data_IF_194945726723
#
_entry.id   IF_194945726723
#
_cell.length_a   1.000
_cell.length_b   1.000
_cell.length_c   1.000
_cell.angle_alpha   90.00
_cell.angle_beta   90.00
_cell.angle_gamma   90.00
#
_symmetry.space_group_name_H-M   'P 1'
#
loop_
_entity.id
_entity.type
_entity.pdbx_description
1 polymer ?
#
# COMPACT_ATOMS: atom_id res chain seq x y z
N UNK A 1 16.97 -4.22 -45.80
CA UNK A 1 16.27 -2.94 -44.76
C UNK A 1 15.15 -2.15 -44.27
N UNK A 2 14.19 -1.97 -44.66
CA UNK A 2 13.31 -0.97 -44.05
C UNK A 2 12.72 -1.94 -42.57
N UNK A 3 12.67 -3.07 -43.00
CA UNK A 3 12.56 -4.59 -41.75
C UNK A 3 13.38 -3.82 -40.07
N UNK A 4 14.64 -4.22 -40.69
CA UNK A 4 16.09 -3.77 -39.39
C UNK A 4 15.57 -2.66 -39.05
N UNK A 5 15.27 -1.53 -39.80
CA UNK A 5 15.14 -0.01 -39.02
C UNK A 5 14.02 -0.16 -37.99
N UNK A 6 12.69 -0.93 -38.31
CA UNK A 6 11.71 -0.85 -37.92
C UNK A 6 11.82 -1.65 -36.26
N UNK A 7 12.85 -3.13 -36.86
CA UNK A 7 13.28 -3.99 -35.56
C UNK A 7 13.68 -3.31 -34.73
N UNK A 8 14.84 -2.63 -35.13
CA UNK A 8 16.08 -1.60 -34.24
C UNK A 8 15.11 -0.63 -33.42
N UNK A 9 14.35 0.34 -33.75
CA UNK A 9 13.84 1.76 -33.09
C UNK A 9 12.63 0.55 -32.10
N UNK A 10 12.05 -0.50 -32.79
CA UNK A 10 11.00 -1.65 -31.64
C UNK A 10 11.90 -1.52 -30.50
N UNK A 11 13.01 -2.15 -30.70
CA UNK A 11 14.11 -2.65 -29.46
C UNK A 11 14.70 -1.51 -28.89
N UNK A 12 14.95 -0.54 -29.08
CA UNK A 12 15.22 1.05 -28.56
C UNK A 12 14.23 1.43 -27.96
N UNK A 13 13.10 1.49 -28.42
CA UNK A 13 11.38 1.91 -27.52
C UNK A 13 11.17 0.93 -26.62
N UNK A 14 11.68 -0.88 -26.85
CA UNK A 14 11.09 -1.44 -25.86
C UNK A 14 12.39 -1.32 -24.49
N UNK A 15 13.37 -1.24 -24.71
CA UNK A 15 14.39 -0.69 -24.08
C UNK A 15 14.52 0.31 -22.78
N UNK A 16 13.96 1.43 -23.97
CA UNK A 16 14.25 2.89 -23.39
C UNK A 16 12.76 2.91 -22.10
N UNK A 17 11.40 2.19 -22.77
CA UNK A 17 10.42 2.16 -21.92
C UNK A 17 10.49 0.96 -20.87
N UNK A 18 11.33 0.54 -20.45
CA UNK A 18 11.83 -0.58 -19.26
C UNK A 18 12.51 0.43 -18.25
N UNK A 19 13.59 1.20 -18.95
CA UNK A 19 14.54 2.07 -18.33
C UNK A 19 13.80 3.30 -17.51
N UNK A 20 12.37 3.61 -18.30
CA UNK A 20 11.50 4.74 -17.79
C UNK A 20 10.77 4.29 -16.61
N UNK A 21 10.58 3.07 -16.92
CA UNK A 21 9.62 1.92 -15.61
C UNK A 21 10.52 1.82 -14.32
N UNK A 22 11.42 1.42 -14.44
CA UNK A 22 12.56 1.33 -13.73
C UNK A 22 12.78 3.34 -13.01
N UNK A 23 12.97 3.64 -13.86
CA UNK A 23 13.12 4.92 -13.06
C UNK A 23 11.62 5.47 -12.60
N UNK A 24 10.49 5.58 -12.85
CA UNK A 24 9.26 5.90 -12.26
C UNK A 24 8.96 5.41 -10.80
N UNK A 25 9.81 3.71 -10.82
CA UNK A 25 9.09 2.58 -9.89
C UNK A 25 10.53 3.41 -8.83
N UNK A 26 11.50 3.76 -9.25
CA UNK A 26 12.71 3.50 -7.71
C UNK A 26 13.02 5.02 -8.04
N UNK A 27 13.24 5.68 -8.68
CA UNK A 27 13.68 7.32 -8.62
C UNK A 27 12.75 8.78 -8.48
N UNK A 28 11.75 8.85 -8.97
CA UNK A 28 10.68 9.25 -9.06
C UNK A 28 9.46 9.28 -7.86
N UNK A 29 9.78 10.44 -7.10
CA UNK A 29 9.08 10.76 -5.39
C UNK A 29 7.71 11.09 -5.83
N UNK A 30 6.81 10.78 -7.21
CA UNK A 30 5.74 11.18 -7.33
C UNK A 30 4.79 9.78 -7.77
N UNK A 31 3.68 9.82 -7.54
CA UNK A 31 2.33 9.08 -7.10
C UNK A 31 2.26 8.15 -8.86
N UNK A 32 3.43 7.93 -9.41
CA UNK A 32 3.05 7.58 -10.81
C UNK A 32 2.73 6.00 -11.09
N UNK A 33 1.67 5.99 -11.78
CA UNK A 33 1.02 4.14 -11.79
C UNK A 33 1.81 3.69 -13.32
N UNK A 34 3.10 3.09 -12.68
CA UNK A 34 3.69 2.17 -14.07
C UNK A 34 3.01 1.12 -14.38
N UNK A 35 2.59 1.00 -15.69
CA UNK A 35 1.68 -0.03 -16.51
C UNK A 35 2.34 -1.28 -16.33
N UNK A 36 3.72 -1.67 -16.06
CA UNK A 36 4.71 -2.56 -16.22
C UNK A 36 4.87 -3.25 -14.57
N UNK A 37 4.49 -1.93 -13.45
CA UNK A 37 4.98 -2.45 -12.05
C UNK A 37 3.62 -3.21 -11.65
N UNK A 38 2.27 -2.34 -12.26
CA UNK A 38 0.80 -2.87 -12.30
C UNK A 38 0.62 -4.54 -12.47
N UNK A 39 1.13 -4.69 -14.16
CA UNK A 39 0.91 -6.27 -14.61
C UNK A 39 1.79 -6.84 -14.13
N UNK A 40 2.88 -6.67 -13.17
CA UNK A 40 3.86 -7.71 -12.67
C UNK A 40 3.06 -8.06 -11.42
N UNK A 41 2.55 -7.25 -10.84
CA UNK A 41 2.29 -6.84 -9.14
C UNK A 41 0.22 -7.86 -9.52
N UNK A 42 -0.20 -7.13 -10.78
CA UNK A 42 -1.21 -8.17 -10.95
C UNK A 42 -0.78 -9.54 -11.42
N UNK A 43 -0.33 -9.94 -11.83
CA UNK A 43 0.10 -11.27 -11.98
C UNK A 43 0.37 -11.88 -10.98
N UNK A 44 1.36 -11.71 -10.55
CA UNK A 44 1.93 -12.37 -8.97
C UNK A 44 0.70 -12.17 -8.14
N UNK A 45 -0.23 -11.02 -7.87
CA UNK A 45 -1.25 -11.04 -7.51
C UNK A 45 -2.32 -12.27 -7.55
N UNK A 46 -2.38 -12.47 -8.59
CA UNK A 46 -3.03 -14.20 -9.25
C UNK A 46 -2.99 -15.18 -8.70
N UNK A 47 -1.14 -15.47 -8.93
CA UNK A 47 -0.72 -16.67 -8.07
C UNK A 47 -1.04 -16.82 -7.21
N UNK A 48 -0.83 -15.59 -6.35
CA UNK A 48 -1.22 -15.85 -4.69
C UNK A 48 -2.63 -16.11 -4.49
N UNK A 49 -3.26 -15.58 -4.81
CA UNK A 49 -4.52 -15.90 -4.71
C UNK A 49 -4.98 -17.36 -4.84
N UNK A 50 -4.57 -17.94 -6.19
CA UNK A 50 -4.64 -19.49 -6.54
C UNK A 50 -3.93 -19.89 -4.90
N UNK A 51 -2.85 -19.85 -5.00
CA UNK A 51 -2.21 -20.56 -3.74
C UNK A 51 -3.01 -20.00 -2.07
N UNK A 52 -3.28 -19.29 -2.14
CA UNK A 52 -4.46 -19.11 -0.80
C UNK A 52 -5.82 -19.57 -1.16
N UNK A 53 -6.15 -19.77 -2.15
CA UNK A 53 -7.58 -20.80 -2.29
C UNK A 53 -7.37 -21.90 -2.05
N UNK A 54 -5.60 -22.66 -2.50
CA UNK A 54 -5.80 -24.33 -1.95
C UNK A 54 -5.16 -24.31 -1.09
N UNK A 55 -5.00 -22.78 -0.30
CA UNK A 55 -4.77 -23.84 1.52
C UNK A 55 -5.93 -23.50 2.27
N UNK A 56 -6.87 -23.71 1.99
CA UNK A 56 -8.01 -24.62 2.70
C UNK A 56 -8.71 -23.76 3.55
N UNK A 57 -9.73 -22.60 3.49
CA UNK A 57 -10.95 -22.32 4.51
C UNK A 57 -10.73 -22.21 6.10
N UNK A 58 -9.34 -22.95 6.66
CA UNK A 58 -9.77 -22.75 8.13
C UNK A 58 -8.28 -21.94 9.53
N UNK A 59 -7.55 -21.48 8.79
CA UNK A 59 -6.76 -20.37 9.56
C UNK A 59 -6.12 -19.05 9.41
N UNK A 60 -6.68 -17.87 9.10
CA UNK A 60 -5.89 -16.70 8.62
C UNK A 60 -4.77 -16.73 8.81
N UNK A 61 -4.12 -17.39 9.62
CA UNK A 61 -2.35 -17.12 9.51
C UNK A 61 -1.79 -17.86 8.52
N UNK A 62 -2.53 -19.07 8.00
CA UNK A 62 -1.83 -19.78 7.06
C UNK A 62 -2.15 -18.61 5.40
N UNK A 63 -2.89 -17.99 5.51
CA UNK A 63 -3.25 -17.19 3.80
C UNK A 63 -2.65 -16.03 4.65
N UNK A 64 -2.25 -15.36 5.78
CA UNK A 64 -1.25 -14.29 5.90
C UNK A 64 -0.05 -14.58 5.79
N UNK A 65 0.41 -15.96 6.36
CA UNK A 65 1.87 -16.16 6.20
C UNK A 65 2.59 -16.32 4.69
N UNK A 66 1.12 -16.71 3.74
CA UNK A 66 2.11 -16.75 2.44
C UNK A 66 1.44 -15.82 1.49
N UNK A 67 0.81 -14.56 2.35
CA UNK A 67 0.27 -13.27 1.56
C UNK A 67 1.66 -12.45 1.98
N UNK A 68 2.64 -12.65 3.13
CA UNK A 68 3.77 -11.90 3.56
C UNK A 68 4.88 -11.69 2.52
N UNK A 69 4.96 -13.24 1.94
CA UNK A 69 5.68 -13.18 0.47
C UNK A 69 5.35 -12.41 -0.55
N UNK A 70 4.23 -11.84 -0.86
CA UNK A 70 3.57 -11.34 -1.82
C UNK A 70 3.87 -10.17 -2.27
N UNK A 71 4.31 -8.95 -1.65
CA UNK A 71 5.16 -7.39 -1.87
C UNK A 71 6.91 -8.21 -1.87
N UNK A 72 7.69 -8.35 -1.18
CA UNK A 72 8.63 -9.13 -1.43
C UNK A 72 9.14 -9.60 -2.62
N UNK A 73 8.26 -10.76 -3.26
CA UNK A 73 8.18 -11.39 -4.30
C UNK A 73 8.25 -10.96 -5.73
N UNK A 74 6.60 -10.00 -5.50
CA UNK A 74 6.32 -8.97 -6.59
C UNK A 74 7.86 -7.61 -6.67
N UNK A 75 8.28 -7.32 -5.91
CA UNK A 75 9.52 -6.68 -6.34
C UNK A 75 10.30 -6.80 -6.65
N UNK A 76 11.00 -8.09 -5.70
CA UNK A 76 11.67 -9.39 -6.70
C UNK A 76 11.79 -9.43 -8.27
N UNK A 77 10.24 -9.90 -8.71
CA UNK A 77 10.25 -9.90 -9.87
C UNK A 77 10.15 -9.03 -11.23
N UNK A 78 9.85 -7.83 -10.65
CA UNK A 78 10.87 -6.64 -11.43
C UNK A 78 11.34 -6.93 -12.05
N UNK A 79 12.68 -7.09 -11.43
CA UNK A 79 14.10 -6.95 -11.81
C UNK A 79 14.39 -8.37 -13.12
N UNK A 80 13.77 -9.31 -12.53
CA UNK A 80 13.80 -10.60 -13.97
C UNK A 80 12.80 -9.73 -14.95
N UNK A 81 11.79 -9.09 -15.19
CA UNK A 81 11.23 -8.67 -15.60
C UNK A 81 11.57 -7.46 -16.60
N UNK A 82 12.47 -6.70 -16.05
CA UNK A 82 13.02 -5.68 -16.82
C UNK A 82 13.94 -6.08 -17.57
N UNK A 83 14.83 -7.42 -16.65
CA UNK A 83 15.66 -7.97 -17.71
C UNK A 83 15.48 -8.23 -19.02
N UNK A 84 14.38 -9.08 -18.73
CA UNK A 84 14.10 -10.25 -19.69
C UNK A 84 13.45 -8.84 -21.62
N UNK A 85 12.71 -7.91 -21.16
CA UNK A 85 12.63 -6.89 -21.52
C UNK A 85 13.28 -6.18 -22.39
N UNK A 86 15.15 -5.87 -21.30
CA UNK A 86 15.76 -4.73 -22.24
C UNK A 86 16.21 -6.37 -22.59
N UNK A 87 16.54 -7.37 -22.51
CA UNK A 87 17.24 -9.08 -23.44
C UNK A 87 16.57 -8.80 -24.61
N UNK A 88 15.57 -8.39 -24.69
CA UNK A 88 14.37 -8.75 -25.80
C UNK A 88 14.46 -7.11 -26.56
N UNK A 89 14.68 -6.44 -26.56
CA UNK A 89 14.93 -4.80 -26.72
C UNK A 89 16.08 -4.68 -27.71
N UNK A 90 17.28 -5.67 -26.74
CA UNK A 90 18.86 -5.54 -27.46
C UNK A 90 19.02 -6.73 -28.50
N UNK A 91 17.97 -7.29 -28.20
CA UNK A 91 18.44 -9.01 -28.93
C UNK A 91 17.48 -8.17 -30.34
N UNK A 92 16.50 -7.17 -30.68
CA UNK A 92 15.99 -7.25 -31.53
C UNK A 92 16.83 -5.56 -32.25
N UNK A 93 17.86 -4.91 -31.97
CA UNK A 93 18.81 -3.84 -32.24
C UNK A 93 20.14 -4.68 -32.88
N UNK A 94 20.45 -5.89 -31.94
CA UNK A 94 21.47 -6.42 -32.64
C UNK A 94 21.36 -7.35 -33.77
N UNK A 95 20.51 -7.93 -33.68
CA UNK A 95 19.68 -8.52 -34.78
C UNK A 95 19.84 -7.38 -36.10
N UNK A 96 19.03 -6.20 -36.11
CA UNK A 96 18.96 -5.02 -37.09
C UNK A 96 20.59 -4.61 -37.65
N UNK A 97 21.70 -4.90 -36.43
CA UNK A 97 22.68 -4.57 -36.77
C UNK A 97 23.87 -5.21 -37.64
N UNK A 98 23.11 -6.51 -37.96
CA UNK A 98 23.70 -7.36 -38.67
C UNK A 98 24.21 -8.69 -37.80
N UNK A 99 23.81 -8.75 -36.90
CA UNK A 99 23.89 -10.12 -36.16
C UNK A 99 22.78 -11.18 -37.19
N UNK A 100 23.22 -12.51 -37.79
CA UNK A 100 22.60 -12.50 -38.78
C UNK A 100 21.47 -13.60 -38.05
N UNK A 101 21.90 -14.26 -36.74
CA UNK A 101 20.65 -15.64 -36.35
C UNK A 101 20.51 -14.46 -35.20
N UNK A 102 18.70 -15.09 -35.21
CA UNK A 102 18.02 -14.67 -33.88
C UNK A 102 18.67 -14.93 -32.37
N UNK A 103 19.18 -16.27 -32.22
CA UNK A 103 19.54 -17.08 -31.50
C UNK A 103 20.63 -16.22 -31.03
N UNK A 104 21.50 -16.19 -31.99
CA UNK A 104 22.89 -15.54 -31.50
C UNK A 104 22.66 -13.98 -31.26
N UNK A 105 21.91 -13.22 -31.51
CA UNK A 105 21.57 -12.25 -31.49
C UNK A 105 20.99 -11.75 -29.82
N UNK A 106 20.61 -12.84 -29.67
CA UNK A 106 19.71 -13.47 -27.96
C UNK A 106 20.84 -13.53 -27.18
N UNK A 107 22.08 -14.51 -27.84
CA UNK A 107 22.79 -14.55 -26.59
C UNK A 107 24.03 -14.09 -26.84
N UNK A 108 24.38 -12.72 -27.92
CA UNK A 108 24.83 -11.61 -27.93
C UNK A 108 24.11 -10.68 -26.61
N UNK A 109 23.10 -10.63 -26.90
CA UNK A 109 22.16 -9.68 -25.56
C UNK A 109 22.50 -9.96 -24.10
N UNK A 110 22.42 -11.36 -24.26
CA UNK A 110 22.24 -12.08 -22.98
C UNK A 110 23.54 -11.96 -22.29
N UNK A 111 24.81 -12.19 -22.94
CA UNK A 111 25.98 -12.00 -22.70
C UNK A 111 26.22 -10.91 -22.11
N UNK A 112 25.98 -9.79 -22.71
CA UNK A 112 26.00 -8.25 -22.60
C UNK A 112 25.49 -7.65 -21.38
N UNK A 113 23.99 -7.91 -21.10
CA UNK A 113 23.63 -7.48 -19.65
C UNK A 113 23.91 -8.06 -18.81
N UNK A 114 24.46 -9.82 -18.38
CA UNK A 114 24.54 -10.30 -17.32
C UNK A 114 26.23 -10.07 -17.19
N UNK A 115 27.02 -9.50 -18.12
CA UNK A 115 28.34 -8.93 -18.17
C UNK A 115 29.26 -10.80 -18.31
N UNK A 116 29.02 -11.63 -18.94
CA UNK A 116 29.43 -13.18 -19.32
C UNK A 116 30.51 -12.55 -19.79
N UNK A 117 30.75 -12.34 -20.86
CA UNK A 117 31.42 -11.92 -22.33
C UNK A 117 32.21 -13.11 -23.12
N UNK A 118 30.80 -13.82 -23.25
CA UNK A 118 31.50 -15.46 -23.97
C UNK A 118 30.77 -14.96 -25.44
N UNK A 119 30.17 -14.49 -25.91
CA UNK A 119 29.63 -14.06 -26.88
C UNK A 119 30.45 -13.01 -27.67
N UNK A 120 31.33 -13.03 -28.79
CA UNK A 120 32.01 -12.47 -29.47
C UNK A 120 30.87 -11.30 -29.92
N UNK A 121 31.60 -9.77 -30.35
CA UNK A 121 31.21 -8.92 -30.54
C UNK A 121 31.89 -8.36 -31.71
N UNK A 122 31.14 -8.52 -32.94
CA UNK A 122 32.12 -8.10 -34.06
C UNK A 122 31.69 -6.43 -34.89
N UNK A 123 32.19 -6.07 -34.77
CA UNK A 123 32.37 -4.47 -35.35
C UNK A 123 31.69 -3.09 -34.28
N UNK A 124 31.66 -1.66 -34.70
CA UNK A 124 31.46 -1.17 -33.93
C UNK A 124 30.12 -0.76 -33.32
N UNK A 125 29.52 -0.94 -34.15
CA UNK A 125 28.01 -1.07 -33.80
C UNK A 125 27.25 -1.96 -33.10
N UNK A 126 27.87 -3.32 -33.07
CA UNK A 126 27.47 -4.12 -31.55
C UNK A 126 28.26 -4.19 -30.99
N UNK A 127 29.65 -3.16 -30.41
CA UNK A 127 30.08 -3.07 -29.29
C UNK A 127 29.79 -1.86 -28.68
N UNK A 128 29.08 -0.55 -29.15
CA UNK A 128 28.23 0.17 -28.81
C UNK A 128 27.11 -0.37 -27.73
N UNK A 129 26.34 -0.97 -28.88
CA UNK A 129 25.05 -1.67 -28.02
C UNK A 129 25.31 -2.67 -27.13
N UNK A 130 26.33 -3.29 -26.87
CA UNK A 130 26.77 -4.33 -25.90
C UNK A 130 27.44 -3.57 -24.70
N UNK A 131 27.96 -2.07 -24.76
CA UNK A 131 28.67 -1.85 -23.83
C UNK A 131 27.23 -0.63 -22.80
N UNK A 132 26.35 -0.17 -23.99
CA UNK A 132 25.52 0.60 -23.25
C UNK A 132 24.57 -0.53 -22.73
N UNK A 133 23.88 -2.11 -23.24
CA UNK A 133 23.58 -2.85 -22.31
C UNK A 133 23.78 -3.00 -21.34
N UNK A 134 25.14 -3.69 -20.89
CA UNK A 134 26.19 -3.98 -20.23
C UNK A 134 25.47 -2.81 -18.61
N UNK A 135 26.03 -1.42 -19.34
CA UNK A 135 25.70 -0.25 -18.57
C UNK A 135 24.40 -0.67 -17.66
N UNK A 136 23.36 -0.40 -18.64
CA UNK A 136 21.74 -0.21 -18.15
C UNK A 136 21.55 -2.07 -17.34
N UNK A 137 22.02 -2.81 -17.67
CA UNK A 137 22.16 -3.80 -16.75
C UNK A 137 22.73 -3.47 -15.28
N UNK A 138 24.15 -3.29 -15.39
CA UNK A 138 24.53 -2.71 -13.83
C UNK A 138 23.42 -1.32 -13.01
N UNK A 139 23.47 -0.98 -14.11
CA UNK A 139 22.45 0.63 -13.38
C UNK A 139 21.29 0.20 -12.68
N UNK A 140 20.39 -0.83 -13.25
CA UNK A 140 19.52 -1.42 -13.06
C UNK A 140 19.47 -2.38 -11.83
N UNK A 141 20.93 -3.50 -11.55
CA UNK A 141 21.49 -4.18 -10.27
C UNK A 141 21.22 -3.10 -9.23
N UNK A 142 22.12 -2.16 -9.45
CA UNK A 142 22.47 -0.35 -8.66
C UNK A 142 21.22 -0.06 -8.25
N UNK A 143 20.41 0.14 -8.80
CA UNK A 143 19.43 0.93 -8.43
C UNK A 143 18.06 0.01 -7.49
N UNK A 144 18.26 -1.29 -7.51
CA UNK A 144 17.77 -2.49 -6.81
C UNK A 144 18.46 -2.48 -5.47
N UNK A 145 19.59 -2.29 -5.43
CA UNK A 145 20.45 -2.72 -4.34
C UNK A 145 20.02 -1.61 -3.54
N UNK A 146 20.41 -0.03 -3.53
CA UNK A 146 20.03 1.26 -3.29
C UNK A 146 18.12 1.33 -2.97
N UNK A 147 17.64 0.63 -3.83
CA UNK A 147 16.12 0.40 -2.95
C UNK A 147 15.46 -0.34 -2.10
N UNK A 148 16.13 -1.41 -1.75
CA UNK A 148 15.58 -2.24 -0.75
C UNK A 148 16.04 -1.98 0.79
N UNK A 149 17.23 -1.16 0.77
CA UNK A 149 17.19 0.17 2.36
C UNK A 149 16.27 0.66 2.48
N UNK A 150 15.74 1.46 1.99
CA UNK A 150 14.96 2.79 1.39
C UNK A 150 13.53 1.52 2.34
N UNK A 151 13.22 0.92 1.55
CA UNK A 151 11.88 0.29 1.58
C UNK A 151 11.95 -0.49 2.90
N UNK A 152 12.85 -0.90 3.80
CA UNK A 152 13.20 -1.74 4.42
C UNK A 152 12.53 -0.46 5.66
N UNK A 153 13.50 0.66 5.95
CA UNK A 153 13.88 1.79 6.52
C UNK A 153 11.93 2.31 7.24
N UNK A 154 11.60 2.49 5.53
CA UNK A 154 10.20 2.84 5.74
C UNK A 154 8.80 2.31 6.10
N UNK A 155 9.56 0.85 5.92
CA UNK A 155 8.96 -0.15 6.62
C UNK A 155 8.54 -0.40 7.90
N UNK A 156 9.63 -0.14 8.81
CA UNK A 156 10.33 -0.27 9.90
C UNK A 156 10.03 0.94 10.76
N UNK A 157 9.80 2.50 10.38
CA UNK A 157 8.95 3.41 10.66
C UNK A 157 7.30 3.51 10.51
N UNK A 158 6.78 2.58 9.82
CA UNK A 158 5.54 2.06 9.47
C UNK A 158 5.18 1.45 10.89
N UNK A 159 5.88 0.41 11.02
CA UNK A 159 5.51 -0.59 12.02
C UNK A 159 5.27 -0.48 13.74
N UNK A 160 6.45 0.64 13.72
CA UNK A 160 6.82 0.87 15.24
C UNK A 160 5.41 1.52 15.76
N UNK A 161 4.69 2.34 15.23
CA UNK A 161 4.00 2.82 15.82
C UNK A 161 2.61 1.60 15.43
N UNK A 162 2.63 1.31 14.78
CA UNK A 162 1.59 -0.09 14.81
C UNK A 162 1.58 -0.91 16.31
N UNK A 163 3.12 -1.66 16.16
CA UNK A 163 3.63 -2.25 17.32
C UNK A 163 3.21 -1.79 18.67
N UNK A 164 3.87 0.23 18.47
CA UNK A 164 3.25 0.24 19.86
C UNK A 164 1.91 0.84 20.06
N UNK A 165 1.08 0.62 19.19
CA UNK A 165 -0.71 0.62 19.18
C UNK A 165 -0.95 -0.36 20.49
N UNK A 166 -0.46 -1.34 19.95
CA UNK A 166 -0.95 -3.03 20.77
C UNK A 166 -0.81 -3.18 22.34
N UNK A 167 0.00 -1.80 23.50
CA UNK A 167 0.21 -1.92 24.65
C UNK A 167 -0.98 -0.52 24.74
N UNK A 168 -1.60 -0.41 23.91
CA UNK A 168 -2.49 1.24 24.06
C UNK A 168 -4.08 0.68 23.57
N UNK A 169 -4.27 0.12 22.87
CA UNK A 169 -5.57 -0.63 21.78
C UNK A 169 -5.49 -1.65 21.99
N UNK A 170 -4.63 -3.05 22.19
CA UNK A 170 -4.56 -4.44 22.75
C UNK A 170 -4.72 -4.91 20.81
N UNK A 171 -4.74 -5.93 20.90
CA UNK A 171 -4.87 -6.98 19.81
C UNK A 171 -6.18 -7.82 19.19
N UNK A 172 -6.93 -7.78 18.37
CA UNK A 172 -6.70 -6.93 17.08
C UNK A 172 -6.49 -5.09 18.03
N UNK A 173 -6.57 -4.30 17.37
CA UNK A 173 -6.95 -2.84 17.56
C UNK A 173 -8.13 -2.17 17.88
N UNK A 174 -8.62 -1.42 18.86
CA UNK A 174 -10.00 -1.04 18.88
C UNK A 174 -9.97 0.20 19.57
N UNK A 175 -10.61 1.65 19.18
CA UNK A 175 -10.44 2.68 19.79
C UNK A 175 -10.89 2.20 21.08
N UNK A 176 -12.17 1.56 21.60
CA UNK A 176 -12.95 1.54 23.02
C UNK A 176 -11.99 0.99 24.40
N UNK A 177 -11.23 -0.24 23.53
CA UNK A 177 -10.01 -0.77 24.46
C UNK A 177 -8.95 0.33 24.93
N UNK A 178 -8.74 1.37 23.79
CA UNK A 178 -7.79 2.42 24.32
C UNK A 178 -8.24 3.49 24.95
N UNK A 179 -9.46 3.80 24.93
CA UNK A 179 -10.24 5.04 25.80
C UNK A 179 -10.09 4.75 27.29
N UNK A 180 -10.47 3.29 27.45
CA UNK A 180 -10.40 2.73 28.61
C UNK A 180 -9.45 2.59 29.04
N UNK A 181 -8.54 1.82 28.53
CA UNK A 181 -6.72 1.98 29.55
C UNK A 181 -6.47 3.06 29.48
N UNK A 182 -6.40 4.11 28.46
CA UNK A 182 -6.07 5.67 29.03
C UNK A 182 -7.22 6.37 30.38
N UNK A 183 -8.18 5.97 30.10
CA UNK A 183 -9.26 5.91 31.44
C UNK A 183 -8.50 5.67 32.79
N UNK A 184 -7.82 4.38 32.06
CA UNK A 184 -7.46 3.79 34.18
C UNK A 184 -5.94 4.13 34.28
N UNK A 185 -5.11 4.28 33.23
CA UNK A 185 -3.81 4.12 33.65
C UNK A 185 -2.91 5.67 33.23
N UNK A 186 -3.45 6.28 32.72
CA UNK A 186 -2.45 7.27 31.93
C UNK A 186 -3.22 8.94 32.37
N UNK A 187 -4.52 8.69 32.68
CA UNK A 187 -5.46 10.01 32.39
C UNK A 187 -5.61 10.15 30.69
N UNK A 188 -6.74 11.06 30.45
CA UNK A 188 -6.87 11.51 28.90
C UNK A 188 -5.90 12.89 28.79
N UNK A 189 -5.28 13.93 29.56
CA UNK A 189 -4.67 14.66 29.28
C UNK A 189 -3.30 13.88 28.42
N UNK A 190 -2.91 12.60 28.44
CA UNK A 190 -2.10 12.00 27.47
C UNK A 190 -1.99 12.05 26.25
N UNK A 191 -3.64 11.80 25.60
CA UNK A 191 -4.25 11.44 24.26
C UNK A 191 -3.69 12.63 23.51
N UNK A 192 -3.64 13.77 23.75
CA UNK A 192 -2.70 14.82 22.67
C UNK A 192 -1.30 14.38 22.33
N UNK A 193 -0.74 13.68 23.16
CA UNK A 193 0.58 13.24 22.09
C UNK A 193 0.58 12.15 21.55
N UNK A 194 -0.29 10.94 21.68
CA UNK A 194 -1.18 10.09 20.41
C UNK A 194 -1.47 10.86 19.47
N UNK A 195 -1.84 11.69 19.46
CA UNK A 195 -2.65 12.52 17.91
C UNK A 195 -1.55 13.40 17.38
N UNK A 196 -0.60 13.73 17.99
CA UNK A 196 0.56 14.43 17.45
C UNK A 196 1.23 13.83 16.82
N UNK A 197 1.69 12.38 17.54
CA UNK A 197 2.38 11.53 16.95
C UNK A 197 1.64 10.88 15.41
N UNK A 198 0.62 10.18 15.84
CA UNK A 198 -0.20 9.88 14.69
C UNK A 198 -0.67 10.66 13.73
N UNK A 199 -0.63 11.84 13.38
CA UNK A 199 -0.53 13.34 12.61
C UNK A 199 0.45 12.99 11.92
N UNK A 200 1.91 13.18 12.55
CA UNK A 200 2.97 12.64 11.71
C UNK A 200 3.05 11.15 11.24
N UNK A 201 2.82 10.11 11.58
CA UNK A 201 2.70 9.12 11.03
C UNK A 201 2.03 8.61 10.00
N UNK A 202 0.65 10.01 9.99
CA UNK A 202 -0.36 9.44 8.64
C UNK A 202 0.21 10.38 7.47
N UNK A 203 0.83 10.86 7.57
CA UNK A 203 1.83 12.03 6.61
C UNK A 203 3.24 11.47 6.11
N UNK A 204 3.81 10.56 6.70
CA UNK A 204 4.93 9.79 6.34
C UNK A 204 4.54 8.48 5.99
N UNK A 205 3.09 7.86 6.21
CA UNK A 205 2.29 6.99 5.17
C UNK A 205 2.21 7.35 3.97
N UNK A 206 1.26 8.73 3.79
CA UNK A 206 0.94 9.40 3.04
C UNK A 206 1.91 9.60 1.94
N UNK A 207 3.63 9.83 2.08
CA UNK A 207 4.44 10.16 1.70
C UNK A 207 4.46 8.82 0.78
N UNK A 208 5.14 7.66 1.87
CA UNK A 208 6.12 6.40 1.69
C UNK A 208 4.87 5.37 0.63
N UNK A 209 3.91 5.26 1.11
CA UNK A 209 2.94 4.33 0.82
C UNK A 209 2.39 4.61 -0.81
N UNK A 210 2.49 6.24 -1.17
CA UNK A 210 2.16 6.98 -2.47
C UNK A 210 3.54 7.06 -3.04
N UNK A 211 4.52 6.97 -2.79
CA UNK A 211 6.43 6.67 -3.60
C UNK A 211 6.81 5.05 -3.64
N UNK A 212 6.45 4.55 -2.77
CA UNK A 212 7.07 3.11 -2.76
C UNK A 212 5.49 2.23 -2.63
N UNK A 213 4.90 1.84 -3.64
CA UNK A 213 3.31 1.51 -3.45
C UNK A 213 3.50 0.11 -2.85
N UNK A 214 5.03 -0.95 -2.80
CA UNK A 214 5.17 -2.07 -2.63
C UNK A 214 4.61 -2.13 -0.93
N UNK A 215 4.86 -1.38 -0.32
CA UNK A 215 5.05 -0.99 1.10
C UNK A 215 3.62 -1.32 1.37
N UNK A 216 2.21 -0.84 0.88
CA UNK A 216 1.09 -1.31 1.39
C UNK A 216 0.69 -2.94 1.68
N UNK A 217 1.56 -3.32 0.84
CA UNK A 217 1.63 -4.43 1.39
C UNK A 217 2.68 -5.69 1.66
N UNK A 218 3.28 -5.29 2.76
CA UNK A 218 4.36 -5.77 3.57
C UNK A 218 3.25 -5.86 4.60
N UNK A 219 3.62 -6.92 5.18
CA UNK A 219 2.51 -7.72 6.22
C UNK A 219 2.99 -7.23 7.27
N UNK A 220 3.20 -7.20 8.64
CA UNK A 220 3.03 -7.36 10.12
C UNK A 220 4.06 -8.09 10.09
N UNK A 221 4.94 -8.11 11.16
CA UNK A 221 5.76 -9.64 11.65
C UNK A 221 4.68 -10.14 12.06
N UNK A 222 4.23 -9.75 13.21
CA UNK A 222 2.98 -10.78 13.70
C UNK A 222 1.48 -10.26 12.61
N UNK A 223 1.07 -11.52 12.79
CA UNK A 223 -0.06 -11.67 11.46
C UNK A 223 -1.30 -10.93 11.90
N UNK A 224 -1.23 -10.50 12.97
CA UNK A 224 -2.71 -9.90 14.21
C UNK A 224 -2.51 -8.26 13.82
N UNK A 225 -1.51 -7.82 13.37
CA UNK A 225 -1.09 -6.30 13.10
C UNK A 225 -1.62 -6.34 11.83
N UNK A 226 -1.79 -5.08 12.02
CA UNK A 226 -1.76 -4.52 9.92
C UNK A 226 -1.88 -2.56 10.17
N UNK A 227 -1.42 -1.91 9.23
CA UNK A 227 -1.09 -0.69 9.34
C UNK A 227 -2.42 -0.44 9.24
N UNK A 228 -3.64 -0.80 8.70
CA UNK A 228 -4.75 -0.39 8.19
C UNK A 228 -5.88 -0.59 9.27
N UNK A 229 -5.17 -1.18 10.11
CA UNK A 229 -6.93 -1.43 11.08
C UNK A 229 -6.16 -0.96 12.27
N UNK A 230 -4.69 -0.51 12.49
CA UNK A 230 -4.26 0.82 13.36
C UNK A 230 -4.73 1.95 12.97
N UNK A 231 -4.66 2.07 12.20
CA UNK A 231 -5.19 3.58 11.53
C UNK A 231 -6.53 3.58 11.81
N UNK A 232 -7.51 3.01 11.40
CA UNK A 232 -8.91 2.80 11.54
C UNK A 232 -8.93 2.97 13.21
N UNK A 233 -8.23 2.16 14.06
CA UNK A 233 -8.63 2.09 15.59
C UNK A 233 -8.38 3.39 15.97
N UNK A 234 -6.91 4.08 15.66
CA UNK A 234 -6.96 5.91 15.95
C UNK A 234 -7.44 6.74 15.86
N UNK A 235 -8.08 6.64 14.41
CA UNK A 235 -9.31 7.63 14.20
C UNK A 235 -10.78 7.52 14.50
N UNK A 236 -10.66 5.89 14.88
CA UNK A 236 -12.15 5.98 15.59
C UNK A 236 -11.92 6.58 17.00
N UNK A 237 -10.60 6.75 17.79
CA UNK A 237 -10.74 7.23 18.84
C UNK A 237 -10.28 8.84 18.96
N UNK A 238 -9.71 8.94 18.20
CA UNK A 238 -10.03 10.74 17.80
C UNK A 238 -10.66 11.11 17.85
N UNK A 239 -11.68 10.38 16.61
CA UNK A 239 -13.11 10.87 16.40
C UNK A 239 -14.37 10.42 18.08
N UNK A 240 -14.06 9.55 18.08
CA UNK A 240 -14.72 9.55 19.48
C UNK A 240 -14.49 10.11 20.87
N UNK A 241 -13.12 10.32 20.84
CA UNK A 241 -12.99 11.18 21.91
C UNK A 241 -13.36 12.91 21.48
N UNK A 242 -13.60 13.35 20.56
CA UNK A 242 -14.40 14.39 19.77
C UNK A 242 -15.68 14.80 19.73
N UNK A 243 -16.15 14.06 19.57
CA UNK A 243 -17.86 13.48 19.59
C UNK A 243 -18.43 12.77 20.79
N UNK A 244 -17.70 12.11 21.49
CA UNK A 244 -18.91 11.74 22.64
C UNK A 244 -18.01 11.94 24.23
N UNK A 245 -16.81 12.28 24.52
CA UNK A 245 -15.81 12.34 25.58
C UNK A 245 -16.40 13.95 26.07
N UNK A 246 -16.87 13.79 27.38
CA UNK A 246 -16.93 15.32 27.77
C UNK A 246 -15.37 16.35 28.59
N UNK A 247 -14.38 16.21 27.62
CA UNK A 247 -13.41 16.23 27.83
C UNK A 247 -12.81 18.00 27.37
N UNK A 248 -11.96 18.86 27.55
CA UNK A 248 -11.50 19.99 27.09
C UNK A 248 -10.99 19.96 25.64
N UNK A 249 -11.36 20.57 24.66
CA UNK A 249 -11.47 20.80 23.51
C UNK A 249 -9.85 20.58 23.24
N UNK A 250 -9.66 19.43 22.55
CA UNK A 250 -7.95 19.54 22.06
C UNK A 250 -7.92 19.05 20.64
N UNK A 251 -7.59 20.40 19.84
CA UNK A 251 -7.74 20.29 17.83
C UNK A 251 -6.63 19.65 17.89
N UNK A 252 -6.05 18.57 18.31
CA UNK A 252 -4.85 17.47 17.94
C UNK A 252 -5.60 16.43 17.57
N UNK A 253 -6.97 15.91 18.09
CA UNK A 253 -7.44 14.62 17.33
C UNK A 253 -8.42 15.39 16.11
N UNK A 254 -8.22 16.53 16.07
CA UNK A 254 -9.47 17.38 14.95
C UNK A 254 -8.34 16.88 13.89
N UNK A 255 -6.92 17.50 14.29
CA UNK A 255 -6.13 17.27 13.18
C UNK A 255 -5.58 16.03 13.26
N UNK A 256 -5.54 15.32 13.86
CA UNK A 256 -5.35 13.68 13.63
C UNK A 256 -6.09 13.37 12.72
N UNK A 257 -7.39 13.40 12.70
CA UNK A 257 -8.36 12.75 11.95
C UNK A 257 -8.29 13.47 10.85
N UNK A 258 -7.94 14.76 10.39
CA UNK A 258 -7.66 15.21 9.35
C UNK A 258 -6.51 14.67 8.53
N UNK A 259 -5.60 14.22 8.97
CA UNK A 259 -4.18 13.71 8.20
C UNK A 259 -4.61 12.49 7.92
N UNK A 260 -5.33 11.31 8.67
CA UNK A 260 -5.64 10.25 8.35
C UNK A 260 -6.28 10.01 7.40
N UNK A 261 -7.57 10.53 7.09
CA UNK A 261 -8.48 10.63 6.42
C UNK A 261 -7.73 11.02 4.62
N UNK A 262 -6.80 12.00 4.86
CA UNK A 262 -6.32 12.50 3.42
C UNK A 262 -5.02 11.43 3.71
N UNK A 263 -4.21 11.23 4.30
CA UNK A 263 -3.08 10.15 3.94
C UNK A 263 -3.89 9.17 3.24
N UNK A 264 -5.14 8.20 3.91
CA UNK A 264 -5.98 6.55 3.55
C UNK A 264 -6.44 7.28 1.87
N UNK A 265 -7.36 8.99 1.97
CA UNK A 265 -7.68 9.02 0.46
C UNK A 265 -6.54 9.29 -0.51
N UNK A 266 -5.47 9.62 -0.19
CA UNK A 266 -4.36 9.75 -1.43
C UNK A 266 -4.07 8.36 -1.70
N UNK A 267 -3.69 7.31 -1.03
CA UNK A 267 -3.33 6.14 -1.22
C UNK A 267 -4.81 5.71 -1.86
N UNK A 268 -6.08 5.61 -1.30
CA UNK A 268 -6.84 5.05 -2.58
C UNK A 268 -6.56 5.65 -3.46
N UNK A 269 -6.61 7.36 -4.12
CA UNK A 269 -5.95 7.64 -5.50
C UNK A 269 -5.34 6.89 -6.24
N UNK A 270 -4.16 7.02 -5.99
CA UNK A 270 -2.67 5.51 -6.15
C UNK A 270 -3.53 4.55 -6.57
N UNK A 271 -4.46 3.81 -6.14
CA UNK A 271 -4.84 2.19 -6.03
C UNK A 271 -6.43 2.52 -6.84
N UNK A 272 -6.49 3.44 -7.63
CA UNK A 272 -7.95 3.87 -7.95
C UNK A 272 -9.13 4.16 -7.49
N UNK A 273 -9.30 3.80 -6.35
CA UNK A 273 -10.45 3.60 -5.23
C UNK A 273 -11.97 4.60 -5.67
N UNK A 274 -12.98 4.58 -6.44
CA UNK A 274 -13.78 5.09 -6.04
C UNK A 274 -14.23 6.06 -4.66
N UNK A 275 -14.77 6.85 -4.33
CA UNK A 275 -14.91 7.62 -3.42
C UNK A 275 -15.37 9.04 -3.06
N UNK A 276 -16.80 9.41 -2.37
CA UNK A 276 -17.19 10.84 -2.85
C UNK A 276 -16.01 11.47 -2.02
N UNK A 277 -15.41 12.82 -2.83
CA UNK A 277 -14.70 13.61 -1.99
C UNK A 277 -14.69 14.58 -0.80
N UNK A 278 -16.32 14.84 -1.00
CA UNK A 278 -16.93 15.92 0.01
C UNK A 278 -18.13 14.93 0.63
N UNK A 279 -18.11 13.80 1.48
CA UNK A 279 -19.11 13.11 2.53
C UNK A 279 -19.39 14.19 3.08
N UNK A 280 -20.86 13.63 3.19
CA UNK A 280 -22.12 14.70 4.26
C UNK A 280 -22.45 13.43 5.00
N UNK A 281 -22.41 13.19 6.30
CA UNK A 281 -23.67 12.29 7.32
C UNK A 281 -24.91 13.52 7.28
N UNK A 282 -25.83 13.06 7.55
CA UNK A 282 -26.47 11.56 7.09
C UNK A 282 -26.87 10.77 5.33
N UNK A 283 -26.33 12.14 4.65
CA UNK A 283 -26.71 11.80 3.57
C UNK A 283 -25.85 10.34 2.53
N UNK A 284 -24.69 10.63 2.96
CA UNK A 284 -23.19 9.69 3.03
C UNK A 284 -23.62 8.48 4.24
N UNK A 285 -23.72 7.64 4.29
CA UNK A 285 -23.70 6.60 4.81
C UNK A 285 -22.85 5.79 5.85
N UNK A 286 -22.42 5.59 6.96
CA UNK A 286 -21.13 5.26 7.32
C UNK A 286 -21.22 3.72 7.97
N UNK A 287 -20.31 2.86 7.86
CA UNK A 287 -20.48 1.25 8.28
C UNK A 287 -20.87 0.89 9.38
N UNK A 288 -20.72 2.44 10.26
CA UNK A 288 -20.94 1.76 12.28
C UNK A 288 -22.67 1.71 12.09
N UNK A 289 -23.73 1.42 12.64
CA UNK A 289 -24.71 1.56 12.88
C UNK A 289 -24.62 2.28 14.13
N UNK A 290 -25.99 2.83 14.22
CA UNK A 290 -26.43 3.34 15.91
C UNK A 290 -26.58 2.59 16.66
N UNK A 291 -27.12 1.23 16.41
CA UNK A 291 -27.12 0.23 17.74
C UNK A 291 -25.83 0.11 17.89
N UNK A 292 -24.62 0.10 17.46
CA UNK A 292 -23.20 -0.49 17.78
C UNK A 292 -22.43 1.01 18.33
N UNK A 293 -22.84 2.24 18.23
CA UNK A 293 -22.23 3.84 18.71
C UNK A 293 -23.43 3.18 20.72
N UNK A 294 -24.18 3.25 20.47
CA UNK A 294 -25.28 2.90 21.61
C UNK A 294 -24.47 1.93 22.84
N UNK A 295 -24.33 0.68 22.24
CA UNK A 295 -23.52 -0.17 22.69
C UNK A 295 -22.22 0.41 23.65
N UNK A 296 -21.21 1.01 22.60
CA UNK A 296 -20.23 1.29 23.13
C UNK A 296 -20.19 2.70 24.18
N UNK A 297 -21.51 3.78 23.73
CA UNK A 297 -21.73 4.64 24.58
C UNK A 297 -21.74 4.22 26.22
N UNK A 298 -22.84 3.24 26.36
CA UNK A 298 -23.37 2.09 27.67
C UNK A 298 -21.85 2.01 27.76
N UNK A 299 -20.77 1.00 27.24
CA UNK A 299 -19.78 0.55 27.71
C UNK A 299 -19.05 1.28 28.19
N UNK A 300 -18.47 3.30 27.78
CA UNK A 300 -17.99 3.82 28.71
C UNK A 300 -18.36 4.55 29.28
N UNK A 301 -19.55 4.62 29.92
CA UNK A 301 -20.29 5.25 30.68
C UNK A 301 -20.53 3.86 32.09
N UNK A 302 -20.66 2.63 31.45
CA UNK A 302 -20.17 1.84 33.23
C UNK A 302 -18.55 1.61 33.75
N UNK A 303 -17.62 1.98 32.35
CA UNK A 303 -16.15 2.73 32.75
C UNK A 303 -15.91 3.90 33.79
N UNK A 304 -16.83 4.98 33.63
CA UNK A 304 -17.12 6.06 34.50
C UNK A 304 -16.41 7.20 33.78
N UNK A 305 -16.48 6.85 32.39
CA UNK A 305 -15.60 7.99 31.88
C UNK A 305 -16.81 9.19 31.18
N UNK A 306 -16.30 10.32 31.38
CA UNK A 306 -17.09 11.69 31.44
C UNK A 306 -17.62 11.37 29.98
N UNK A 307 -18.90 11.51 29.35
CA UNK A 307 -19.23 11.40 28.65
C UNK A 307 -20.47 12.74 28.37
N UNK A 308 -20.77 13.10 26.84
CA UNK A 308 -21.30 14.49 26.50
C UNK A 308 -22.89 14.07 27.73
N UNK A 309 -23.37 15.49 27.62
CA UNK A 309 -24.81 14.88 27.65
C UNK A 309 -25.94 14.62 27.20
N UNK A 310 -25.40 15.24 25.77
CA UNK A 310 -26.95 14.59 24.27
C UNK A 310 -25.74 13.82 23.66
N UNK A 311 -26.20 12.40 23.82
CA UNK A 311 -26.27 11.40 23.15
C UNK A 311 -26.56 11.01 21.32
N UNK A 312 -27.50 12.12 21.42
CA UNK A 312 -28.01 11.71 19.55
C UNK A 312 -27.02 12.78 18.93
N UNK A 313 -26.65 14.20 19.48
CA UNK A 313 -25.59 14.92 18.93
C UNK A 313 -24.47 14.56 19.30
N UNK A 314 -24.12 13.64 20.04
CA UNK A 314 -22.47 13.37 19.80
C UNK A 314 -23.14 12.01 18.79
N UNK A 315 -23.63 11.09 18.62
CA UNK A 315 -23.89 10.19 17.50
C UNK A 315 -23.64 10.87 15.90
N UNK A 316 -24.36 11.85 16.37
CA UNK A 316 -24.12 12.48 14.92
C UNK A 316 -22.84 13.09 14.28
N UNK A 317 -22.01 13.80 15.33
CA UNK A 317 -20.65 14.27 15.83
C UNK A 317 -20.26 12.83 14.76
N UNK A 318 -20.02 12.02 15.32
CA UNK A 318 -19.44 10.59 15.36
C UNK A 318 -19.32 10.03 13.72
N UNK A 319 -20.70 10.35 13.69
CA UNK A 319 -20.80 9.65 12.26
C UNK A 319 -20.05 10.51 11.27
N UNK A 320 -20.27 12.17 11.63
CA UNK A 320 -19.69 13.13 10.77
C UNK A 320 -18.25 13.28 10.90
N UNK A 321 -17.47 13.00 11.93
CA UNK A 321 -16.12 12.62 11.38
C UNK A 321 -15.80 11.30 11.08
N UNK A 322 -16.52 10.13 11.17
CA UNK A 322 -16.64 8.91 10.40
C UNK A 322 -16.48 8.65 8.91
N UNK A 323 -17.38 9.40 8.35
CA UNK A 323 -17.85 9.38 6.80
C UNK A 323 -16.64 9.93 6.33
N UNK A 324 -15.78 10.34 6.77
CA UNK A 324 -14.62 10.99 5.69
C UNK A 324 -13.51 9.89 5.75
N UNK A 325 -13.45 8.66 6.51
CA UNK A 325 -12.05 7.86 6.38
C UNK A 325 -13.24 6.28 6.09
N UNK A 326 -14.75 6.69 6.16
CA UNK A 326 -15.05 5.43 6.24
C UNK A 326 -15.13 4.07 5.39
N UNK A 327 -15.40 4.66 4.24
CA UNK A 327 -15.42 3.84 2.81
C UNK A 327 -13.57 3.19 2.52
N UNK A 328 -13.63 4.57 2.65
CA UNK A 328 -11.52 4.45 2.00
C UNK A 328 -10.68 3.67 3.24
N UNK A 329 -10.91 3.73 4.35
CA UNK A 329 -10.66 2.45 5.08
C UNK A 329 -11.00 1.27 5.09
N UNK A 330 -12.45 0.56 4.55
CA UNK A 330 -12.73 -0.30 4.34
C UNK A 330 -12.34 -0.79 3.22
N UNK A 331 -11.79 -0.02 1.64
CA UNK A 331 -11.24 -0.56 1.16
C UNK A 331 -9.96 -0.96 0.80
N UNK A 332 -8.95 -0.10 1.90
CA UNK A 332 -7.76 -0.49 2.16
C UNK A 332 -7.81 -1.67 2.53
N UNK A 333 -8.88 -2.14 3.85
CA UNK A 333 -8.62 -3.43 4.45
C UNK A 333 -9.16 -4.25 3.88
N UNK A 334 -9.91 -4.15 2.48
CA UNK A 334 -10.06 -5.18 1.41
C UNK A 334 -8.83 -5.29 1.07
N UNK A 335 -8.55 -4.41 0.22
CA UNK A 335 -6.85 -4.52 -0.86
C UNK A 335 -5.99 -5.18 -0.07
N UNK A 336 -5.58 -4.93 0.57
CA UNK A 336 -4.67 -5.48 1.83
C UNK A 336 -4.29 -6.88 2.65
N UNK A 337 -6.33 -7.39 2.81
CA UNK A 337 -6.57 -8.28 3.34
C UNK A 337 -6.00 -8.64 4.87
N UNK A 338 -6.50 -7.09 5.19
CA UNK A 338 -6.39 -7.20 6.84
C UNK A 338 -6.46 -8.05 7.81
N UNK A 339 -6.20 -8.59 8.81
CA UNK A 339 -6.53 -9.09 10.21
C UNK A 339 -7.51 -8.58 10.77
N UNK A 340 -8.74 -9.56 11.06
CA UNK A 340 -10.11 -8.94 11.44
C UNK A 340 -10.21 -8.24 12.66
N UNK A 341 -10.43 -7.00 12.96
CA UNK A 341 -10.51 -6.12 13.65
C UNK A 341 -11.86 -4.48 13.64
N UNK A 342 -12.28 -4.85 14.74
CA UNK A 342 -13.62 -4.14 14.91
C UNK A 342 -13.53 -3.18 13.91
N UNK A 343 -14.88 -2.50 13.46
CA UNK A 343 -15.20 -1.13 12.96
C UNK A 343 -14.32 -1.29 11.85
N UNK A 344 -13.75 -1.98 10.93
CA UNK A 344 -12.68 -1.93 10.19
C UNK A 344 -12.69 -3.05 9.11
N UNK A 345 -11.87 -4.13 9.17
CA UNK A 345 -11.60 -4.98 8.19
C UNK A 345 -12.54 -6.69 8.56
N UNK A 346 -13.65 -5.87 9.88
CA UNK A 346 -14.63 -7.15 10.20
C UNK A 346 -15.94 -6.71 9.23
N UNK A 347 -15.69 -5.22 8.15
CA UNK A 347 -16.98 -5.06 7.18
C UNK A 347 -16.02 -5.43 6.04
N UNK A 348 -15.19 -5.26 5.77
CA UNK A 348 -14.63 -5.50 4.24
C UNK A 348 -14.82 -6.45 3.36
N UNK A 349 -15.58 -7.69 4.14
CA UNK A 349 -15.85 -8.55 3.50
C UNK A 349 -17.62 -8.49 2.24
N UNK A 350 -18.13 -6.84 3.33
CA UNK A 350 -19.29 -6.81 2.55
C UNK A 350 -19.74 -5.72 1.80
N UNK A 351 -19.12 -4.59 1.96
CA UNK A 351 -19.03 -3.74 0.70
C UNK A 351 -18.40 -3.73 -0.39
N UNK A 352 -17.74 -4.02 -1.17
CA UNK A 352 -16.96 -3.61 -2.07
C UNK A 352 -17.59 -4.51 -3.18
N UNK A 353 -17.82 -5.82 -2.86
CA UNK A 353 -18.77 -6.21 -3.98
C UNK A 353 -20.44 -6.02 -4.20
N UNK A 354 -20.80 -5.20 -3.42
CA UNK A 354 -21.77 -4.30 -3.68
C UNK A 354 -21.81 -2.98 -3.99
N UNK A 355 -20.59 -1.62 -4.10
CA UNK A 355 -20.67 -1.16 -4.44
C UNK A 355 -20.17 -1.05 -6.27
N UNK A 356 -19.36 -2.07 -6.60
CA UNK A 356 -19.38 -2.66 -8.08
C UNK A 356 -20.54 -2.98 -8.59
N UNK A 357 -21.15 -3.45 -8.14
CA UNK A 357 -21.65 -3.99 -8.10
C UNK A 357 -23.64 -3.20 -8.85
N UNK A 358 -23.43 -2.06 -8.27
CA UNK A 358 -24.53 -0.80 -8.50
C UNK A 358 -24.13 0.08 -9.37
N UNK A 359 -23.02 0.19 -9.40
CA UNK A 359 -21.93 0.85 -10.24
C UNK A 359 -21.31 0.53 -11.75
N UNK A 360 -21.64 -0.81 -12.60
CA UNK A 360 -21.45 -1.35 -12.93
C UNK A 360 -22.50 -0.86 -14.62
N UNK A 361 -23.73 -0.56 -14.10
CA UNK A 361 -24.83 -0.50 -14.72
C UNK A 361 -24.88 0.85 -15.85
#
# INVERSE_FOLDING_TARGET
>A
MIVAIVVFFTGLAIAGGTILSAVRNFVVPRSQQDRLSRVVFGVTRLLFRALTQVAAANLYRRRDNILAFYAPISLLMLLPVWYSLVVLGYTCMFWAVGVSDWLDALRQSGSSLLTLGFAPVDGLAQTILAFTEATLGLMLVALLIAYLPSMYNAFQRRELAVTMLEVRAGSPPWAINMLERYHRIHGFDRLGEVWESWEQWFAEIEESHTSLPALNFFRSPVSDRSWVTAAGAVLDAAALTRSTLDLPADPRADLCVRAGYLALRRIADFFGFPYNPNPHFPDAPISISRAEYDAVWDRLASEGIPLKADREQAWCDFAGWRVNYDTVLLALAELTQAPIAPWSSDRAPIQFRNYFNTHRR
#
